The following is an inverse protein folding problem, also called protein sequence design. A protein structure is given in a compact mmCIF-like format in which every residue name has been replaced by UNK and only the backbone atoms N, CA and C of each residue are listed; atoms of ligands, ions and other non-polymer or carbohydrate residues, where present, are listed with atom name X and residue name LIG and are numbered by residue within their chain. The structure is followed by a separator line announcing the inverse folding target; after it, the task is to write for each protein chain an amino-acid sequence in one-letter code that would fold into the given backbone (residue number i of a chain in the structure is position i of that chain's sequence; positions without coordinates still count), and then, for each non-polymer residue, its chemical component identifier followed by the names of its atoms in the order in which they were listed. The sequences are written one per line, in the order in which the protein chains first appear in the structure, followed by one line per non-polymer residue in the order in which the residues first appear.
data_IF_674593597880
#
_entry.id   IF_674593597880
#
_cell.length_a   1.000
_cell.length_b   1.000
_cell.length_c   1.000
_cell.angle_alpha   90.00
_cell.angle_beta   90.00
_cell.angle_gamma   90.00
#
_symmetry.space_group_name_H-M   'P 1'
#
loop_
_entity.id
_entity.type
_entity.pdbx_description
1 polymer ?
#
# COMPACT_ATOMS: atom_id res chain seq x y z
N UNK A 1 13.40 13.09 -0.39
CA UNK A 1 13.39 12.10 -1.51
C UNK A 1 14.26 11.60 -0.35
N UNK A 2 13.96 10.34 -0.40
CA UNK A 2 15.13 9.53 0.39
C UNK A 2 15.40 7.97 -0.91
N UNK A 3 16.72 7.86 -0.70
CA UNK A 3 17.43 7.03 -1.67
C UNK A 3 17.17 6.14 -1.61
N UNK A 4 16.30 5.23 -3.05
CA UNK A 4 16.17 4.03 -3.26
C UNK A 4 14.71 3.84 -2.80
N UNK A 5 14.09 4.92 -2.55
CA UNK A 5 12.38 4.63 -2.30
C UNK A 5 11.83 5.50 -4.05
N UNK A 6 10.99 4.96 -4.33
CA UNK A 6 9.77 5.57 -5.23
C UNK A 6 8.37 5.91 -4.58
N UNK A 7 7.73 6.91 -4.75
CA UNK A 7 6.16 6.79 -4.58
C UNK A 7 5.95 7.53 -5.49
N UNK A 8 4.90 6.64 -6.07
CA UNK A 8 3.73 6.29 -6.89
C UNK A 8 2.41 6.99 -6.45
N UNK A 9 1.98 8.16 -6.96
CA UNK A 9 0.38 8.60 -6.15
C UNK A 9 -0.49 8.84 -7.84
N UNK A 10 -1.98 8.39 -7.25
CA UNK A 10 -2.70 8.56 -8.16
C UNK A 10 -3.87 8.30 -7.38
N UNK A 11 -5.01 8.42 -8.51
CA UNK A 11 -6.47 8.05 -7.55
C UNK A 11 -6.88 7.02 -7.16
N UNK A 12 -5.78 5.71 -7.65
CA UNK A 12 -6.48 4.40 -6.80
C UNK A 12 -5.36 3.91 -5.46
N UNK A 13 -4.18 4.46 -5.69
CA UNK A 13 -3.20 4.32 -4.30
C UNK A 13 -2.23 5.39 -4.54
N UNK A 14 -1.80 5.34 -3.13
CA UNK A 14 -0.38 5.58 -3.09
C UNK A 14 0.50 4.35 -2.87
N UNK A 15 1.49 4.46 -3.70
CA UNK A 15 2.59 2.76 -3.21
C UNK A 15 3.77 3.33 -3.30
N UNK A 16 4.42 3.10 -2.14
CA UNK A 16 5.85 3.14 -2.02
C UNK A 16 7.01 2.01 -2.62
N UNK A 17 7.59 2.22 -3.10
CA UNK A 17 8.53 1.36 -3.46
C UNK A 17 10.04 1.18 -2.98
N UNK A 18 10.55 0.25 -2.41
CA UNK A 18 11.93 0.35 -2.10
C UNK A 18 13.23 -0.44 -2.98
N UNK A 19 13.73 -0.16 -3.79
CA UNK A 19 14.93 -0.84 -4.17
C UNK A 19 15.49 -2.25 -3.63
N UNK A 20 15.71 -2.10 -2.15
CA UNK A 20 16.06 -3.32 -1.32
C UNK A 20 14.84 -3.19 0.00
N UNK A 21 14.58 -4.41 0.55
CA UNK A 21 13.26 -4.64 1.11
C UNK A 21 13.76 -4.01 2.59
N UNK A 22 13.00 -2.84 3.26
CA UNK A 22 12.50 -2.30 4.62
C UNK A 22 12.17 -3.19 5.64
N UNK A 23 12.99 -3.08 6.86
CA UNK A 23 12.25 -3.17 7.77
C UNK A 23 10.63 -2.54 8.46
N UNK A 24 10.13 -2.76 8.59
CA UNK A 24 8.53 -1.84 8.21
C UNK A 24 7.78 -2.67 9.49
N UNK A 25 7.40 -1.37 10.82
CA UNK A 25 6.70 -1.57 11.42
C UNK A 25 5.46 -1.07 11.53
N UNK A 26 4.14 -1.41 11.22
CA UNK A 26 2.92 -0.99 11.01
C UNK A 26 1.95 -1.57 11.71
N UNK A 27 0.34 -0.97 11.78
CA UNK A 27 -0.50 -1.42 12.18
C UNK A 27 -1.63 -1.49 11.00
N UNK A 28 -0.83 -2.10 9.89
CA UNK A 28 -1.54 -2.05 8.01
C UNK A 28 -2.23 -3.59 8.25
N UNK A 29 -3.10 -3.65 7.86
CA UNK A 29 -4.58 -4.51 7.28
C UNK A 29 -3.69 -5.83 7.04
N UNK A 30 -3.22 -5.89 5.68
CA UNK A 30 -2.08 -7.02 5.25
C UNK A 30 -0.56 -6.75 5.95
N UNK A 31 0.36 -7.38 7.11
CA UNK A 31 1.63 -7.53 6.99
C UNK A 31 1.64 -6.40 8.21
N UNK A 32 0.78 -6.26 9.14
CA UNK A 32 1.23 -5.69 10.66
C UNK A 32 2.00 -6.25 10.88
N UNK A 33 2.52 -5.30 12.18
CA UNK A 33 3.39 -5.92 13.29
C UNK A 33 5.07 -5.58 12.73
N UNK A 34 6.41 -5.86 13.28
CA UNK A 34 7.69 -6.05 12.48
C UNK A 34 7.73 -6.79 11.05
N UNK A 35 7.91 -6.30 10.50
CA UNK A 35 8.07 -7.45 8.97
C UNK A 35 9.25 -6.77 7.96
N UNK A 36 9.49 -7.50 6.95
CA UNK A 36 10.34 -6.94 5.81
C UNK A 36 9.56 -6.20 4.72
N UNK A 37 9.45 -5.36 4.13
CA UNK A 37 8.66 -4.82 2.70
C UNK A 37 9.45 -4.28 1.65
N UNK A 38 9.42 -4.57 0.70
CA UNK A 38 10.11 -4.01 -0.93
C UNK A 38 8.66 -2.87 -1.47
N UNK A 39 7.32 -2.72 -0.65
CA UNK A 39 6.38 -2.34 -1.13
C UNK A 39 5.51 -1.96 0.04
N UNK A 40 4.53 -0.44 0.30
CA UNK A 40 3.60 0.01 0.94
C UNK A 40 2.55 1.05 0.35
N UNK A 41 1.15 -0.36 0.16
CA UNK A 41 0.89 -0.07 -0.62
C UNK A 41 -1.03 1.05 0.32
N UNK A 42 -1.04 2.05 0.09
CA UNK A 42 -2.47 2.71 0.80
C UNK A 42 -3.25 2.79 -0.32
N UNK A 43 -4.08 1.44 -0.08
CA UNK A 43 -5.22 1.34 -1.30
C UNK A 43 -6.56 2.40 -1.07
N UNK A 44 -7.21 3.28 -2.04
CA UNK A 44 -8.05 3.85 -1.88
C UNK A 44 -9.40 3.17 -2.17
N UNK A 45 -10.10 3.14 -0.97
CA UNK A 45 -11.55 2.84 -1.18
C UNK A 45 -12.58 3.77 -0.72
N UNK A 46 -14.05 2.93 -1.14
CA UNK A 46 -15.48 3.59 -0.63
C UNK A 46 -15.14 4.26 0.80
N UNK A 47 -15.70 5.38 0.81
CA UNK A 47 -16.31 5.28 2.29
C UNK A 47 -16.79 4.77 3.36
N UNK A 48 -17.78 3.92 2.42
CA UNK A 48 -19.15 2.90 3.00
C UNK A 48 -17.94 1.27 2.37
N UNK A 49 -17.52 1.69 2.53
CA UNK A 49 -16.64 -0.08 1.75
C UNK A 49 -17.19 -1.13 3.16
N UNK A 50 -17.46 -2.30 2.83
CA UNK A 50 -18.25 -3.13 3.79
C UNK A 50 -16.98 -4.46 4.34
N UNK A 51 -16.97 -4.21 5.30
CA UNK A 51 -15.76 -5.27 6.37
C UNK A 51 -15.79 -6.83 4.86
N UNK A 52 -16.53 -7.35 5.12
CA UNK A 52 -16.91 -8.48 3.95
C UNK A 52 -16.67 -8.09 2.56
N UNK A 53 -16.33 -7.29 2.02
CA UNK A 53 -15.61 -6.68 0.58
C UNK A 53 -14.61 -6.04 0.92
N UNK A 54 -13.52 -6.21 2.23
CA UNK A 54 -12.30 -5.52 1.52
C UNK A 54 -11.69 -6.77 1.54
N UNK A 55 -12.13 -8.17 1.86
CA UNK A 55 -10.88 -9.25 2.07
C UNK A 55 -10.81 -9.27 0.06
N UNK A 56 -9.13 -9.34 -0.28
CA UNK A 56 -8.75 -9.80 -1.32
C UNK A 56 -8.60 -8.37 -2.26
N UNK A 57 -8.87 -7.22 -1.76
CA UNK A 57 -8.81 -5.87 -2.84
C UNK A 57 -7.11 -5.70 -2.99
N UNK A 58 -6.54 -5.80 -1.63
CA UNK A 58 -5.03 -5.43 -1.97
C UNK A 58 -4.41 -7.07 -2.79
N UNK A 59 -4.32 -8.12 -2.20
CA UNK A 59 -3.88 -9.43 -3.08
C UNK A 59 -4.58 -8.69 -5.07
N UNK A 60 -5.62 -8.70 -5.43
CA UNK A 60 -5.74 -8.00 -6.56
C UNK A 60 -5.34 -6.87 -7.06
N UNK A 61 -5.30 -5.80 -6.73
CA UNK A 61 -4.67 -4.48 -6.93
C UNK A 61 -2.85 -4.69 -7.31
N UNK A 62 -2.28 -5.75 -6.21
CA UNK A 62 -0.38 -5.51 -6.43
C UNK A 62 -0.41 -6.58 -7.46
N UNK A 63 -1.29 -7.53 -7.70
CA UNK A 63 -0.91 -8.73 -8.70
C UNK A 63 -1.08 -7.62 -10.24
N UNK A 64 -2.57 -7.09 -10.28
CA UNK A 64 -2.68 -5.53 -11.61
C UNK A 64 -2.27 -4.57 -11.74
N UNK A 65 -1.35 -4.18 -10.67
CA UNK A 65 -0.40 -3.12 -10.98
C UNK A 65 1.25 -3.97 -10.85
N UNK A 66 1.15 -5.36 -10.72
CA UNK A 66 2.69 -5.79 -10.97
C UNK A 66 3.99 -5.46 -9.29
N UNK A 67 2.78 -4.96 -8.73
CA UNK A 67 4.13 -4.63 -7.29
C UNK A 67 4.76 -5.56 -6.55
N UNK A 68 5.98 -5.89 -6.48
CA UNK A 68 6.91 -6.07 -5.94
C UNK A 68 6.62 -6.73 -4.41
N UNK A 69 6.63 -7.89 -4.15
CA UNK A 69 6.63 -8.38 -2.80
C UNK A 69 7.68 -8.61 -2.14
N UNK A 70 8.04 -8.72 -0.65
CA UNK A 70 6.84 -8.55 0.33
C UNK A 70 6.47 -7.36 0.44
N UNK A 71 5.30 -7.35 0.58
CA UNK A 71 4.42 -6.03 0.68
C UNK A 71 3.65 -5.79 1.88
N UNK A 72 3.41 -4.68 2.45
CA UNK A 72 2.60 -4.32 3.17
C UNK A 72 1.31 -3.56 2.98
N UNK A 73 0.28 -3.82 3.59
CA UNK A 73 -0.80 -3.10 2.29
C UNK A 73 -1.88 -2.30 3.55
N UNK A 74 -2.42 -1.24 3.15
CA UNK A 74 -3.83 -0.41 3.56
C UNK A 74 -4.88 0.03 2.78
N UNK A 75 -5.52 0.04 3.61
CA UNK A 75 -6.65 0.67 3.13
C UNK A 75 -7.44 2.21 3.51
N UNK A 76 -7.29 2.88 2.77
CA UNK A 76 -7.73 4.41 3.07
C UNK A 76 -8.97 5.08 2.31
N UNK A 77 -9.93 5.77 2.89
CA UNK A 77 -10.81 6.55 2.01
C UNK A 77 -10.69 7.73 1.81
N UNK A 78 -9.53 8.32 2.26
CA UNK A 78 -8.46 9.75 1.71
C UNK A 78 -8.66 9.52 0.45
N UNK A 79 -8.59 10.63 -0.64
CA UNK A 79 -8.79 10.88 -1.83
C UNK A 79 -6.56 10.54 -1.94
N UNK A 80 -6.26 9.71 -2.38
CA UNK A 80 -5.06 9.63 -2.60
C UNK A 80 -4.24 10.16 -3.76
N UNK A 81 -5.23 10.66 -4.79
CA UNK A 81 -4.34 11.47 -5.55
C UNK A 81 -3.51 13.08 -5.22
N UNK A 82 -3.97 13.10 -3.86
CA UNK A 82 -3.74 14.46 -2.94
C UNK A 82 -2.59 14.10 -2.25
N UNK A 83 -2.08 12.67 -1.97
CA UNK A 83 -0.96 12.54 -1.44
C UNK A 83 0.05 13.39 -1.73
N UNK A 84 1.18 14.10 -0.63
CA UNK A 84 2.28 14.83 -0.28
C UNK A 84 3.39 13.85 0.35
N UNK A 85 4.58 13.88 -0.03
CA UNK A 85 5.80 13.29 0.52
C UNK A 85 7.10 14.10 1.08
#
# INVERSE_FOLDING_TARGET
MIEGIEVAVDREAVVVTAREPLTVLSSAFVRGGLAAARAIVNLHVPKDLREDHADGLLPRFTVRRAIPGPWVGLLTSAWTERAEV
#
